data_IF_359833822433
#
_entry.id   IF_359833822433
#
_cell.length_a   1.000
_cell.length_b   1.000
_cell.length_c   1.000
_cell.angle_alpha   90.00
_cell.angle_beta   90.00
_cell.angle_gamma   90.00
#
_symmetry.space_group_name_H-M   'P 1'
#
loop_
_entity.id
_entity.type
_entity.pdbx_description
1 polymer ?
#
# COMPACT_ATOMS: atom_id res chain seq x y z
N UNK A 1 -23.85 5.52 -6.68
CA UNK A 1 -22.88 6.99 -7.03
C UNK A 1 -21.57 6.45 -8.00
N UNK A 2 -21.55 6.10 -9.22
CA UNK A 2 -19.93 6.05 -9.68
C UNK A 2 -19.50 6.79 -10.33
N UNK A 3 -18.54 6.87 -9.66
CA UNK A 3 -17.53 8.29 -9.58
C UNK A 3 -16.83 8.35 -10.47
N UNK A 4 -16.86 7.14 -11.22
CA UNK A 4 -16.01 7.19 -12.71
C UNK A 4 -16.73 6.38 -13.97
N UNK A 5 -16.97 7.14 -14.76
CA UNK A 5 -17.46 7.05 -16.37
C UNK A 5 -16.22 6.16 -16.83
N UNK A 6 -16.32 4.91 -17.49
CA UNK A 6 -15.42 4.69 -18.66
C UNK A 6 -15.07 3.07 -18.16
N UNK A 7 -14.25 2.33 -18.73
CA UNK A 7 -13.49 0.94 -18.60
C UNK A 7 -12.79 1.45 -17.25
N UNK A 8 -13.02 0.22 -16.88
CA UNK A 8 -11.92 0.24 -15.12
C UNK A 8 -10.41 0.42 -14.91
N UNK A 9 -9.79 -0.15 -16.32
CA UNK A 9 -8.63 -0.09 -16.57
C UNK A 9 -8.27 1.32 -16.77
N UNK A 10 -8.77 2.11 -17.40
CA UNK A 10 -8.71 3.62 -17.77
C UNK A 10 -8.88 4.58 -17.08
N UNK A 11 -9.37 4.38 -15.48
CA UNK A 11 -9.29 4.76 -14.87
C UNK A 11 -8.58 4.39 -13.90
N UNK A 12 -7.56 3.51 -13.79
CA UNK A 12 -6.57 3.01 -12.66
C UNK A 12 -5.67 3.95 -12.51
N UNK A 13 -4.77 4.47 -12.89
CA UNK A 13 -4.22 5.77 -13.15
C UNK A 13 -4.84 6.84 -12.10
N UNK A 14 -5.80 7.32 -12.48
CA UNK A 14 -6.84 8.06 -12.08
C UNK A 14 -6.56 7.77 -10.48
N UNK A 15 -7.19 6.33 -9.77
CA UNK A 15 -7.53 5.79 -8.89
C UNK A 15 -6.51 6.27 -7.73
N UNK A 16 -4.92 5.34 -8.89
CA UNK A 16 -3.99 5.28 -7.96
C UNK A 16 -3.19 6.67 -7.79
N UNK A 17 -3.55 7.61 -8.93
CA UNK A 17 -2.93 9.14 -8.45
C UNK A 17 -4.13 9.93 -7.46
N UNK A 18 -5.50 9.43 -7.27
CA UNK A 18 -5.92 9.93 -6.03
C UNK A 18 -5.12 9.62 -4.66
N UNK A 19 -5.05 8.57 -4.95
CA UNK A 19 -4.96 7.47 -3.53
C UNK A 19 -3.41 8.41 -2.80
N UNK A 20 -2.58 8.23 -4.00
CA UNK A 20 -1.28 8.74 -3.60
C UNK A 20 -1.35 10.68 -3.47
N UNK A 21 -1.96 11.26 -4.03
CA UNK A 21 -2.22 12.16 -3.56
C UNK A 21 -2.81 12.59 -2.22
N UNK A 22 -3.93 12.41 -2.19
CA UNK A 22 -4.63 12.11 -0.49
C UNK A 22 -3.12 11.47 0.44
N UNK A 23 -3.04 10.61 0.43
CA UNK A 23 -1.69 10.26 1.12
C UNK A 23 -0.80 11.04 1.74
N UNK A 24 -0.15 11.93 0.24
CA UNK A 24 0.72 13.42 0.53
C UNK A 24 -0.34 13.89 1.28
N UNK A 25 -1.41 14.45 0.87
CA UNK A 25 -2.38 15.49 1.55
C UNK A 25 -2.52 15.34 3.36
N UNK A 26 -2.63 13.78 3.48
CA UNK A 26 -2.55 13.22 4.95
C UNK A 26 -1.20 13.58 5.84
N UNK A 27 -0.05 13.46 5.13
CA UNK A 27 1.51 13.77 5.74
C UNK A 27 1.62 14.94 6.00
N UNK A 28 1.34 16.18 4.61
CA UNK A 28 1.26 17.20 5.37
C UNK A 28 0.39 17.97 6.35
N UNK A 29 -0.84 17.54 6.21
CA UNK A 29 -2.00 17.55 7.06
C UNK A 29 -1.29 16.96 8.80
N UNK A 30 -0.51 16.49 9.24
CA UNK A 30 0.21 15.46 9.70
C UNK A 30 1.41 15.90 10.12
N UNK A 31 1.80 16.69 9.49
CA UNK A 31 3.00 17.82 9.60
C UNK A 31 3.30 18.65 10.28
N UNK A 32 1.79 19.48 9.88
CA UNK A 32 1.20 20.62 10.26
C UNK A 32 0.51 20.47 11.59
N UNK A 33 -0.10 19.55 12.09
CA UNK A 33 -0.34 18.93 13.03
C UNK A 33 0.49 18.83 14.34
N UNK A 34 1.87 17.86 13.91
CA UNK A 34 2.89 17.97 15.02
C UNK A 34 3.55 19.42 15.21
N UNK A 35 3.59 20.37 13.77
CA UNK A 35 3.60 21.44 14.27
C UNK A 35 3.21 22.43 15.03
N UNK A 36 1.81 22.06 14.82
CA UNK A 36 0.56 23.31 15.73
C UNK A 36 0.97 22.22 17.65
N UNK A 37 1.23 21.37 17.92
CA UNK A 37 2.13 21.12 19.21
C UNK A 37 0.82 20.06 19.55
N UNK A 38 0.45 19.13 18.50
CA UNK A 38 0.07 17.37 18.34
C UNK A 38 1.10 16.86 19.04
N UNK A 39 0.78 15.65 19.74
CA UNK A 39 1.70 14.71 20.82
C UNK A 39 1.90 13.60 19.89
N UNK A 40 3.33 13.02 19.13
CA UNK A 40 3.55 11.85 18.78
C UNK A 40 2.85 11.05 18.61
N UNK A 41 2.33 10.65 20.20
CA UNK A 41 1.62 9.37 19.96
C UNK A 41 0.25 9.49 19.37
N UNK A 42 -0.62 10.78 19.70
CA UNK A 42 -1.90 11.45 18.94
C UNK A 42 -1.80 10.88 17.13
N UNK A 43 -0.54 11.44 17.04
CA UNK A 43 -0.39 11.40 15.28
C UNK A 43 0.03 9.75 14.63
N UNK A 44 0.76 9.19 15.44
CA UNK A 44 1.08 7.50 15.63
C UNK A 44 -0.59 6.77 15.59
N UNK A 45 -1.27 7.54 16.11
CA UNK A 45 -2.88 6.47 15.89
C UNK A 45 -3.59 7.23 14.80
N UNK A 46 -3.38 8.38 14.59
CA UNK A 46 -4.12 9.03 13.36
C UNK A 46 -3.29 8.54 11.77
N UNK A 47 -2.35 7.94 12.03
CA UNK A 47 -1.42 7.13 10.51
C UNK A 47 -2.76 5.80 10.61
N UNK A 48 -2.49 5.06 12.05
CA UNK A 48 -3.13 3.91 11.74
C UNK A 48 -4.33 3.87 11.71
N UNK A 49 -5.14 5.04 11.81
CA UNK A 49 -6.64 4.80 11.70
C UNK A 49 -6.78 5.28 10.44
N UNK A 50 -5.81 6.11 9.71
CA UNK A 50 -6.65 6.40 8.38
C UNK A 50 -6.47 5.42 7.45
N UNK A 51 -4.97 4.32 7.78
CA UNK A 51 -4.42 3.69 6.70
C UNK A 51 -5.93 2.22 7.02
N UNK A 52 -6.64 2.28 8.05
CA UNK A 52 -7.75 1.23 8.47
C UNK A 52 -8.98 1.14 7.74
N UNK A 53 -9.19 2.95 7.76
CA UNK A 53 -10.42 3.59 7.04
C UNK A 53 -10.51 3.30 5.49
N UNK A 54 -9.07 4.11 4.87
CA UNK A 54 -8.70 3.78 3.73
C UNK A 54 -9.09 2.22 3.10
N UNK A 55 -8.48 0.88 3.60
CA UNK A 55 -8.34 -0.35 3.24
C UNK A 55 -10.05 -0.76 3.55
N UNK A 56 -10.75 -0.36 4.90
CA UNK A 56 -12.43 -0.47 4.65
C UNK A 56 -13.10 -0.07 3.48
N UNK A 57 -12.71 1.43 3.30
CA UNK A 57 -13.38 2.01 2.34
C UNK A 57 -13.20 1.61 0.47
N UNK A 58 -11.88 1.04 0.20
CA UNK A 58 -11.67 0.37 -1.01
C UNK A 58 -12.20 -0.90 -0.99
N UNK A 59 -12.02 -2.01 0.49
CA UNK A 59 -12.78 -3.11 0.17
C UNK A 59 -14.57 -2.51 0.17
N UNK A 60 -14.70 -1.79 0.54
CA UNK A 60 -16.24 -1.56 0.61
C UNK A 60 -16.82 -1.28 -1.12
N UNK A 61 -16.01 -0.56 -1.47
CA UNK A 61 -16.28 0.32 -3.28
C UNK A 61 -16.22 -0.90 -3.90
N UNK A 62 -15.35 -2.11 -3.74
CA UNK A 62 -14.67 -3.10 -4.68
C UNK A 62 -15.24 -4.36 -4.36
N UNK A 63 -16.43 -4.28 -3.88
CA UNK A 63 -17.22 -5.72 -3.29
C UNK A 63 -17.90 -6.36 -4.68
N UNK A 64 -17.87 -7.53 -4.65
CA UNK A 64 -18.39 -8.12 -5.45
C UNK A 64 -18.90 -9.62 -5.48
N UNK A 65 -20.00 -10.17 -6.22
CA UNK A 65 -19.92 -11.34 -5.87
C UNK A 65 -19.87 -12.27 -7.25
N UNK A 66 -19.21 -12.07 -8.00
CA UNK A 66 -18.79 -13.03 -8.85
C UNK A 66 -17.13 -13.49 -9.25
N UNK A 67 -17.08 -14.96 -8.93
CA UNK A 67 -16.03 -15.64 -8.88
C UNK A 67 -14.91 -15.08 -9.81
N UNK A 68 -15.28 -14.74 -10.83
CA UNK A 68 -14.17 -14.57 -11.88
C UNK A 68 -13.33 -13.41 -11.18
N UNK A 69 -14.10 -11.90 -11.24
CA UNK A 69 -13.99 -11.02 -10.34
C UNK A 69 -13.20 -10.92 -9.21
N UNK A 70 -13.56 -11.95 -8.10
CA UNK A 70 -13.10 -12.36 -6.52
C UNK A 70 -11.81 -12.89 -7.03
N UNK A 71 -11.08 -13.83 -7.90
CA UNK A 71 -10.44 -15.13 -7.61
C UNK A 71 -9.11 -14.07 -8.58
N UNK A 72 -9.58 -13.08 -9.48
CA UNK A 72 -8.58 -12.79 -10.95
C UNK A 72 -8.89 -11.76 -11.34
N UNK A 73 -9.62 -10.88 -10.38
CA UNK A 73 -9.98 -9.69 -11.15
C UNK A 73 -10.47 -9.36 -12.75
N UNK A 74 -10.69 -10.13 -12.93
CA UNK A 74 -11.61 -10.70 -14.77
C UNK A 74 -10.54 -10.90 -15.32
N UNK A 75 -8.98 -10.84 -14.92
CA UNK A 75 -7.83 -10.50 -15.53
C UNK A 75 -7.29 -9.65 -16.42
N UNK A 76 -8.35 -8.68 -15.58
CA UNK A 76 -7.92 -7.10 -16.27
C UNK A 76 -7.00 -6.39 -15.64
N UNK A 77 -6.26 -6.77 -14.61
CA UNK A 77 -5.71 -6.05 -14.20
C UNK A 77 -4.20 -5.66 -15.03
N UNK A 78 -3.24 -4.33 -15.37
CA UNK A 78 -2.71 -4.57 -16.18
C UNK A 78 -1.12 -5.09 -15.33
N UNK A 79 0.00 -5.43 -16.17
CA UNK A 79 1.44 -6.09 -15.14
C UNK A 79 1.70 -5.53 -14.66
N UNK A 80 2.12 -4.28 -15.15
CA UNK A 80 2.38 -3.00 -13.92
C UNK A 80 1.92 -3.11 -12.28
N UNK A 81 0.47 -2.84 -12.35
CA UNK A 81 -0.17 -2.81 -11.27
C UNK A 81 0.10 -4.08 -10.33
N UNK A 82 -0.01 -5.22 -10.76
CA UNK A 82 -0.08 -6.71 -10.76
C UNK A 82 1.12 -6.88 -9.37
N UNK A 83 2.80 -6.16 -10.39
CA UNK A 83 3.75 -6.01 -10.06
C UNK A 83 4.04 -5.06 -8.52
N UNK A 84 3.17 -4.21 -8.47
CA UNK A 84 3.35 -3.29 -8.01
C UNK A 84 2.27 -3.89 -6.53
N UNK A 85 1.47 -4.62 -6.78
CA UNK A 85 0.68 -5.36 -5.79
C UNK A 85 1.80 -6.19 -5.27
N UNK A 86 2.30 -7.03 -5.69
CA UNK A 86 3.15 -8.34 -5.09
C UNK A 86 3.96 -7.99 -4.73
N UNK A 87 4.88 -6.81 -5.18
CA UNK A 87 6.26 -6.32 -4.15
C UNK A 87 5.29 -5.65 -2.77
N UNK A 88 4.05 -4.73 -2.63
CA UNK A 88 3.67 -4.63 -1.76
C UNK A 88 3.28 -5.70 -0.69
N UNK A 89 2.71 -6.56 -1.29
CA UNK A 89 2.55 -8.13 -0.25
C UNK A 89 3.50 -8.60 0.11
N UNK A 90 4.80 -9.05 -0.56
CA UNK A 90 6.32 -9.42 -0.06
C UNK A 90 6.80 -9.18 1.18
N UNK A 91 6.59 -7.29 1.17
CA UNK A 91 6.68 -6.61 2.13
C UNK A 91 5.46 -6.45 3.40
N UNK A 92 6.05 -7.60 4.35
CA UNK A 92 5.15 -8.10 5.61
C UNK A 92 6.02 -6.87 6.88
N UNK A 93 5.20 -6.48 7.74
CA UNK A 93 5.78 -5.90 9.06
C UNK A 93 6.75 -6.76 9.44
N UNK A 94 6.81 -8.24 9.70
CA UNK A 94 7.37 -9.05 10.23
C UNK A 94 9.51 -8.70 8.99
N UNK A 95 9.00 -8.92 7.93
CA UNK A 95 10.03 -8.78 6.59
C UNK A 95 10.78 -7.69 6.88
N UNK A 96 9.59 -6.56 7.43
CA UNK A 96 10.09 -4.99 7.40
C UNK A 96 11.19 -4.78 9.14
N UNK A 97 11.07 -5.62 9.26
CA UNK A 97 11.96 -5.70 11.18
C UNK A 97 12.92 -6.71 10.57
N UNK A 98 12.60 -7.49 10.13
CA UNK A 98 13.59 -8.62 10.35
C UNK A 98 14.82 -7.93 8.95
N UNK A 99 14.42 -7.11 8.43
CA UNK A 99 15.29 -6.40 7.06
C UNK A 99 15.81 -5.68 8.06
N UNK A 100 15.44 -4.59 8.59
CA UNK A 100 16.62 -3.58 9.32
C UNK A 100 17.59 -4.49 10.31
N UNK A 101 16.90 -5.10 11.18
CA UNK A 101 17.93 -6.26 12.23
C UNK A 101 18.78 -6.83 11.01
N UNK A 102 18.63 -7.82 10.11
CA UNK A 102 19.16 -8.54 9.43
C UNK A 102 20.58 -7.29 8.83
N UNK A 103 20.19 -6.19 8.53
CA UNK A 103 21.20 -5.59 7.90
C UNK A 103 22.11 -4.70 9.10
N UNK A 104 21.70 -3.96 9.73
CA UNK A 104 22.12 -3.70 10.97
C UNK A 104 23.34 -4.52 11.76
N UNK A 105 23.17 -5.88 12.14
CA UNK A 105 24.03 -6.85 12.68
C UNK A 105 24.79 -7.75 11.34
N UNK A 106 24.21 -7.95 10.22
CA UNK A 106 25.20 -8.54 8.87
C UNK A 106 25.65 -7.62 8.38
N UNK A 107 25.52 -6.42 8.01
CA UNK A 107 25.97 -5.51 7.21
C UNK A 107 25.71 -5.35 5.61
N UNK A 108 26.58 -5.20 4.64
CA UNK A 108 26.46 -5.81 3.22
C UNK A 108 25.74 -6.79 2.93
N UNK A 109 26.48 -7.71 3.25
CA UNK A 109 26.91 -9.07 3.10
C UNK A 109 24.96 -9.57 3.19
N UNK A 110 24.61 -9.19 4.42
CA UNK A 110 23.25 -9.58 4.20
C UNK A 110 21.90 -9.20 3.29
N UNK A 111 22.83 -8.18 2.40
CA UNK A 111 21.64 -7.28 0.92
C UNK A 111 21.37 -8.74 0.02
N UNK A 112 22.62 -9.78 0.18
CA UNK A 112 22.17 -11.27 -0.57
C UNK A 112 21.32 -11.96 -0.14
N UNK A 113 21.28 -12.53 0.78
CA UNK A 113 20.20 -12.76 1.23
C UNK A 113 18.48 -11.62 1.32
N UNK A 114 18.68 -10.37 1.14
CA UNK A 114 17.54 -9.64 0.83
C UNK A 114 17.16 -10.02 -0.49
N UNK A 115 18.18 -9.87 -1.69
CA UNK A 115 17.99 -10.25 -3.03
C UNK A 115 17.31 -11.44 -3.33
N UNK A 116 18.60 -12.47 -2.57
CA UNK A 116 17.54 -13.77 -3.04
C UNK A 116 16.23 -14.11 -2.51
N UNK A 117 15.73 -13.50 -1.48
CA UNK A 117 14.73 -13.76 -1.14
C UNK A 117 13.18 -13.03 -1.90
N UNK A 118 14.27 -11.66 -1.83
CA UNK A 118 12.53 -11.08 -3.00
C UNK A 118 12.87 -11.50 -4.49
N UNK A 119 13.78 -12.22 -5.41
CA UNK A 119 14.16 -12.73 -6.12
C UNK A 119 13.41 -14.23 -6.62
N UNK A 120 13.10 -14.68 -4.89
CA UNK A 120 12.06 -16.09 -4.87
C UNK A 120 10.77 -16.11 -4.86
N UNK A 121 10.28 -14.98 -4.23
CA UNK A 121 9.13 -14.47 -3.75
C UNK A 121 7.74 -14.70 -5.09
N UNK A 122 8.19 -14.87 -6.29
CA UNK A 122 7.08 -15.10 -7.55
C UNK A 122 7.60 -16.40 -8.06
#
# INVERSE_FOLDING_TARGET
>A
MAMFKGNFIENLPKIYGMYTGGFIVFIILMAILEQAGLGADTIGILFVIFTVVIYAAIGWLSRTMQVSAYYVAGREVPPVFNGMATAADWMSGASFVALAGGIYFGGHGYLAFVVGWTGGYV
#
